data_IF_220457472116
#
_entry.id   IF_220457472116
#
_cell.length_a   1.000
_cell.length_b   1.000
_cell.length_c   1.000
_cell.angle_alpha   90.00
_cell.angle_beta   90.00
_cell.angle_gamma   90.00
#
_symmetry.space_group_name_H-M   'P 1'
#
loop_
_entity.id
_entity.type
_entity.pdbx_description
1 polymer ?
#
# COMPACT_ATOMS: atom_id res chain seq x y z
N UNK A 1 -12.55 11.56 2.23
CA UNK A 1 -12.49 11.17 4.25
C UNK A 1 -11.74 12.97 4.92
N UNK A 2 -12.16 12.95 5.75
CA UNK A 2 -11.52 14.47 6.79
C UNK A 2 -11.03 14.13 7.66
N UNK A 3 -10.00 15.01 8.18
CA UNK A 3 -9.15 14.87 9.39
C UNK A 3 -9.64 15.25 10.25
N UNK A 4 -9.60 14.66 11.37
CA UNK A 4 -10.20 14.61 12.89
C UNK A 4 -8.92 15.76 13.73
N UNK A 5 -9.41 16.61 13.81
CA UNK A 5 -8.14 17.47 14.83
C UNK A 5 -8.68 17.25 16.19
N UNK A 6 -7.80 17.59 17.25
CA UNK A 6 -8.11 17.49 18.62
C UNK A 6 -8.31 17.89 19.53
N UNK A 7 -8.76 18.61 20.70
CA UNK A 7 -8.66 19.72 21.73
C UNK A 7 -7.27 19.38 22.39
N UNK A 8 -6.74 20.57 22.58
CA UNK A 8 -5.05 20.63 22.99
C UNK A 8 -5.12 20.23 24.05
N UNK A 9 -5.45 19.34 25.19
CA UNK A 9 -5.55 19.01 26.53
C UNK A 9 -4.19 18.08 27.07
N UNK A 10 -3.73 18.01 26.10
CA UNK A 10 -2.19 17.18 26.47
C UNK A 10 -1.58 17.36 25.68
N UNK A 11 0.08 17.17 25.61
CA UNK A 11 1.15 17.28 25.40
C UNK A 11 0.98 16.73 23.64
N UNK A 12 0.22 15.57 23.78
CA UNK A 12 0.15 14.51 22.43
C UNK A 12 -0.96 14.75 21.71
N UNK A 13 -1.88 15.34 22.42
CA UNK A 13 -3.22 15.78 21.61
C UNK A 13 -3.03 16.96 20.90
N UNK A 14 -2.19 17.78 21.51
CA UNK A 14 -2.28 19.08 20.23
C UNK A 14 -1.69 19.05 18.81
N UNK A 15 -0.90 17.96 18.80
CA UNK A 15 -0.32 17.43 17.76
C UNK A 15 -0.91 16.33 16.51
N UNK A 16 -1.99 15.49 17.23
CA UNK A 16 -3.00 14.58 17.33
C UNK A 16 -3.54 14.90 16.40
N UNK A 17 -3.88 13.90 15.29
CA UNK A 17 -4.76 13.94 14.13
C UNK A 17 -5.69 12.59 13.83
N UNK A 18 -6.56 12.65 13.06
CA UNK A 18 -7.29 10.99 12.96
C UNK A 18 -8.00 11.42 11.64
N UNK A 19 -8.81 10.41 11.27
CA UNK A 19 -10.04 10.14 10.64
C UNK A 19 -10.98 10.63 10.96
N UNK A 20 -11.80 11.20 10.13
CA UNK A 20 -13.39 11.48 10.53
C UNK A 20 -14.15 10.32 10.59
N UNK A 21 -14.11 9.32 9.64
CA UNK A 21 -14.50 8.25 9.21
C UNK A 21 -15.47 8.25 8.23
N UNK A 22 -16.15 9.77 7.88
CA UNK A 22 -17.37 9.69 7.02
C UNK A 22 -17.91 9.26 6.48
N UNK A 23 -16.77 8.40 5.63
CA UNK A 23 -17.05 7.62 4.16
C UNK A 23 -17.25 6.22 4.68
N UNK A 24 -16.91 5.84 5.73
CA UNK A 24 -17.15 4.65 6.58
C UNK A 24 -18.94 4.31 6.54
N UNK A 25 -19.53 3.53 6.21
CA UNK A 25 -21.12 2.96 6.39
C UNK A 25 -21.41 2.06 7.19
N UNK A 26 -20.35 0.78 6.80
CA UNK A 26 -20.38 -0.55 8.26
C UNK A 26 -19.13 -0.78 8.75
N UNK A 27 -18.82 -1.00 10.38
CA UNK A 27 -18.42 -0.75 11.24
C UNK A 27 -18.06 -2.49 11.34
N UNK A 28 -18.91 -3.43 11.24
CA UNK A 28 -18.61 -4.74 11.75
C UNK A 28 -18.74 -5.42 9.76
N UNK A 29 -16.95 -6.07 9.49
CA UNK A 29 -17.02 -6.70 8.82
C UNK A 29 -17.87 -8.20 8.08
N UNK A 30 -17.81 -8.66 6.97
CA UNK A 30 -18.66 -9.29 6.64
C UNK A 30 -17.97 -11.32 7.61
N UNK A 31 -18.37 -11.91 7.97
CA UNK A 31 -17.37 -12.91 8.98
C UNK A 31 -17.26 -13.82 8.06
N UNK A 32 -17.54 -14.51 6.93
CA UNK A 32 -17.45 -15.12 5.68
C UNK A 32 -16.17 -15.01 5.36
N UNK A 33 -15.84 -13.66 4.93
CA UNK A 33 -14.75 -13.07 3.77
C UNK A 33 -13.45 -12.47 5.38
N UNK A 34 -13.53 -13.11 6.30
CA UNK A 34 -12.17 -12.62 7.74
C UNK A 34 -11.80 -13.77 7.95
N UNK A 35 -10.56 -13.65 7.87
CA UNK A 35 -9.90 -14.98 8.85
C UNK A 35 -8.85 -14.26 9.89
N UNK A 36 -8.12 -15.32 10.70
CA UNK A 36 -7.47 -14.67 11.75
C UNK A 36 -5.69 -14.44 11.17
N UNK A 37 -5.15 -13.73 11.38
CA UNK A 37 -3.65 -13.12 11.33
C UNK A 37 -2.86 -14.03 12.29
N UNK A 38 -1.61 -14.48 11.75
CA UNK A 38 -0.76 -15.02 12.58
C UNK A 38 0.39 -14.25 12.51
N UNK A 39 0.45 -13.94 14.27
CA UNK A 39 1.55 -13.22 14.13
C UNK A 39 3.21 -13.24 13.90
N UNK A 40 3.96 -13.16 13.35
CA UNK A 40 5.45 -13.57 13.31
C UNK A 40 6.40 -12.68 14.45
N UNK A 41 5.93 -11.51 13.99
CA UNK A 41 6.51 -10.54 15.12
C UNK A 41 7.50 -10.13 14.37
N UNK A 42 8.05 -10.50 12.67
CA UNK A 42 9.68 -10.36 12.14
C UNK A 42 10.15 -11.18 12.04
N UNK A 43 10.16 -12.31 12.91
CA UNK A 43 10.33 -13.58 12.64
C UNK A 43 10.47 -14.52 11.45
N UNK A 44 11.47 -14.96 11.42
CA UNK A 44 11.41 -16.13 9.71
C UNK A 44 11.15 -17.49 10.50
N UNK A 45 11.04 -18.39 9.39
CA UNK A 45 10.52 -19.89 9.98
C UNK A 45 11.74 -20.32 11.12
N UNK A 46 12.85 -20.30 11.06
CA UNK A 46 13.34 -21.01 11.80
C UNK A 46 13.28 -20.02 13.56
N UNK A 47 12.45 -18.74 13.75
CA UNK A 47 12.26 -18.08 14.70
C UNK A 47 13.36 -17.06 14.94
N UNK A 48 14.34 -16.69 13.89
CA UNK A 48 15.49 -15.26 13.88
C UNK A 48 14.51 -14.04 13.64
N UNK A 49 15.21 -12.80 14.15
CA UNK A 49 14.04 -11.78 13.79
C UNK A 49 14.77 -11.26 12.17
N UNK A 50 14.18 -11.60 11.41
CA UNK A 50 14.66 -10.73 9.96
C UNK A 50 14.27 -9.23 9.66
N UNK A 51 13.28 -8.61 10.36
CA UNK A 51 12.32 -7.82 10.77
C UNK A 51 12.55 -6.94 12.00
N UNK A 52 13.44 -6.24 12.28
CA UNK A 52 13.34 -5.76 13.21
C UNK A 52 12.14 -4.80 13.68
N UNK A 53 12.01 -4.21 14.70
CA UNK A 53 11.14 -2.95 15.51
C UNK A 53 10.11 -3.80 15.21
N UNK A 54 9.36 -4.92 14.73
CA UNK A 54 8.07 -5.61 15.10
C UNK A 54 7.41 -6.29 15.63
N UNK A 55 6.39 -6.21 16.50
CA UNK A 55 5.72 -7.35 16.90
C UNK A 55 4.57 -6.39 18.08
N UNK A 56 4.39 -7.13 18.55
CA UNK A 56 2.78 -6.56 20.17
C UNK A 56 1.88 -6.14 18.71
N UNK A 57 0.91 -5.18 19.36
CA UNK A 57 -0.19 -4.04 18.35
C UNK A 57 -1.20 -4.88 18.97
N UNK A 58 -2.33 -4.14 18.40
CA UNK A 58 -3.98 -4.38 18.61
C UNK A 58 -4.12 -5.88 17.80
N UNK A 59 -5.22 -6.98 18.46
CA UNK A 59 -5.34 -8.11 17.57
C UNK A 59 -6.54 -7.36 16.23
N UNK A 60 -5.83 -8.02 15.01
CA UNK A 60 -6.77 -7.64 13.93
C UNK A 60 -7.25 -9.10 13.41
N UNK A 61 -8.31 -9.07 12.86
CA UNK A 61 -8.48 -10.26 11.87
C UNK A 61 -8.45 -9.65 10.01
N UNK A 62 -7.80 -10.25 9.25
CA UNK A 62 -7.79 -10.15 8.03
C UNK A 62 -8.71 -10.37 7.24
N UNK A 63 -9.19 -9.20 6.36
CA UNK A 63 -10.29 -9.09 5.40
C UNK A 63 -9.76 -9.82 3.83
N UNK A 64 -10.40 -10.86 3.29
CA UNK A 64 -9.98 -11.96 2.15
C UNK A 64 -10.61 -10.70 1.11
N UNK A 65 -9.77 -10.18 0.46
CA UNK A 65 -9.89 -9.27 -0.66
C UNK A 65 -9.87 -9.66 -2.35
N UNK A 66 -10.32 -9.47 -2.57
CA UNK A 66 -10.75 -10.27 -4.34
C UNK A 66 -9.68 -9.09 -5.08
N UNK A 67 -8.46 -9.67 -5.12
CA UNK A 67 -7.50 -8.74 -6.03
C UNK A 67 -7.39 -8.83 -7.63
N UNK A 68 -8.22 -10.43 -7.75
CA UNK A 68 -8.13 -10.95 -8.91
C UNK A 68 -9.05 -10.29 -9.95
N UNK A 69 -10.55 -9.84 -9.10
CA UNK A 69 -11.25 -9.25 -10.24
C UNK A 69 -11.92 -10.32 -11.54
N UNK A 70 -11.93 -11.77 -11.35
CA UNK A 70 -11.96 -12.80 -12.32
C UNK A 70 -13.41 -13.14 -12.95
N UNK A 71 -14.50 -12.75 -12.24
CA UNK A 71 -16.09 -12.82 -12.43
C UNK A 71 -16.06 -11.57 -13.27
N UNK A 72 -16.26 -11.92 -15.00
CA UNK A 72 -16.42 -11.48 -15.94
C UNK A 72 -17.62 -11.21 -16.24
N UNK A 73 -18.67 -10.13 -16.94
CA UNK A 73 -19.41 -9.52 -17.01
C UNK A 73 -20.63 -10.18 -16.07
N UNK A 74 -20.68 -10.40 -14.96
CA UNK A 74 -21.57 -10.32 -13.17
C UNK A 74 -21.31 -8.91 -12.99
N UNK A 75 -22.48 -8.34 -12.80
CA UNK A 75 -22.99 -6.94 -11.95
C UNK A 75 -22.84 -7.19 -10.74
N UNK A 76 -21.71 -6.36 -9.95
CA UNK A 76 -21.70 -6.11 -8.52
C UNK A 76 -22.29 -5.06 -8.19
N UNK A 77 -23.15 -5.01 -6.90
CA UNK A 77 -23.26 -4.18 -6.34
C UNK A 77 -22.98 -3.66 -5.12
N UNK A 78 -22.44 -2.29 -4.82
CA UNK A 78 -21.79 -1.88 -3.65
C UNK A 78 -22.59 -2.10 -2.61
N UNK A 79 -22.37 -2.75 -1.44
CA UNK A 79 -23.07 -3.06 -0.10
C UNK A 79 -22.63 -1.95 0.94
N UNK A 80 -21.61 -1.90 1.25
CA UNK A 80 -20.65 -1.39 1.40
C UNK A 80 -19.48 -0.40 2.00
N UNK A 81 -19.08 0.75 2.46
CA UNK A 81 -16.98 1.12 2.57
C UNK A 81 -17.51 0.74 4.43
N UNK A 82 -15.71 0.48 4.24
CA UNK A 82 -15.46 -0.49 5.61
C UNK A 82 -14.33 -0.06 5.61
N UNK A 83 -13.78 -0.31 7.07
CA UNK A 83 -12.41 0.34 7.35
C UNK A 83 -11.62 -1.03 7.96
N UNK A 84 -10.49 -1.17 7.09
CA UNK A 84 -9.37 -2.19 7.08
C UNK A 84 -8.11 -1.93 8.11
N UNK A 85 -8.21 -2.64 9.24
CA UNK A 85 -6.87 -1.88 9.96
C UNK A 85 -5.40 -2.51 9.32
N UNK A 86 -5.67 -3.54 8.16
CA UNK A 86 -4.37 -4.44 7.90
C UNK A 86 -3.64 -3.62 6.44
N UNK A 87 -4.05 -2.83 5.93
CA UNK A 87 -4.11 -1.91 4.96
C UNK A 87 -4.33 -0.20 5.30
N UNK A 88 -4.17 0.33 4.31
CA UNK A 88 -4.11 2.38 4.39
C UNK A 88 -5.18 2.71 3.68
N UNK A 89 -5.91 1.42 2.90
CA UNK A 89 -6.74 2.23 2.21
C UNK A 89 -8.19 1.46 2.77
N UNK A 90 -9.27 2.16 2.61
CA UNK A 90 -10.63 1.78 2.94
C UNK A 90 -11.27 0.62 1.64
N UNK A 91 -12.04 -0.21 2.52
CA UNK A 91 -12.59 -1.38 1.56
C UNK A 91 -13.99 -1.17 0.99
N UNK A 92 -14.95 -1.70 0.15
CA UNK A 92 -15.73 -1.79 -0.55
C UNK A 92 -16.22 -3.26 -0.16
N UNK A 93 -17.59 -3.87 -0.07
CA UNK A 93 -18.25 -4.95 -0.18
C UNK A 93 -19.26 -4.93 -0.38
N UNK A 94 -18.79 -5.49 -2.13
CA UNK A 94 -19.79 -5.60 -3.04
C UNK A 94 -20.28 -7.22 -2.96
N UNK A 95 -21.58 -7.27 -3.76
CA UNK A 95 -22.48 -8.34 -3.64
C UNK A 95 -22.36 -8.40 -5.36
N UNK A 96 -22.42 -9.72 -6.32
CA UNK A 96 -22.73 -9.92 -7.30
C UNK A 96 -23.91 -10.48 -7.39
N UNK A 97 -24.61 -10.36 -8.70
CA UNK A 97 -26.08 -10.68 -9.05
C UNK A 97 -26.30 -11.85 -8.80
N UNK A 98 -25.22 -13.24 -8.35
CA UNK A 98 -25.81 -13.98 -7.94
C UNK A 98 -25.46 -14.29 -6.52
N UNK A 99 -25.65 -13.73 -5.74
CA UNK A 99 -25.69 -13.62 -4.35
C UNK A 99 -23.90 -14.47 -3.50
N UNK A 100 -23.23 -13.93 -4.18
CA UNK A 100 -21.16 -13.80 -3.62
C UNK A 100 -21.12 -12.68 -3.36
N UNK A 101 -20.69 -12.23 -2.21
CA UNK A 101 -19.67 -11.48 -1.71
C UNK A 101 -18.58 -11.13 -2.03
N UNK A 102 -17.72 -10.52 -1.83
CA UNK A 102 -16.19 -10.31 -1.92
C UNK A 102 -15.66 -8.60 -1.74
N UNK A 103 -15.08 -8.91 -0.98
CA UNK A 103 -14.19 -7.41 -0.18
C UNK A 103 -13.48 -6.94 -1.87
N UNK A 104 -13.51 -5.54 -2.33
CA UNK A 104 -12.49 -4.88 -3.51
C UNK A 104 -11.95 -3.46 -2.49
N UNK A 105 -10.89 -2.98 -2.99
CA UNK A 105 -10.51 -1.61 -2.62
C UNK A 105 -11.63 -0.63 -3.06
N UNK A 106 -11.59 0.05 -2.35
CA UNK A 106 -12.43 1.01 -2.73
C UNK A 106 -11.49 2.54 -3.18
N UNK A 107 -12.28 2.57 -4.12
CA UNK A 107 -11.65 3.46 -5.06
C UNK A 107 -12.34 4.66 -4.35
N UNK A 108 -12.04 6.32 -4.88
CA UNK A 108 -12.05 7.19 -4.50
C UNK A 108 -13.26 8.01 -5.00
N UNK A 109 -14.72 8.58 -4.54
CA UNK A 109 -15.94 8.62 -4.95
C UNK A 109 -17.00 7.29 -5.20
N UNK A 110 -16.39 6.44 -4.99
CA UNK A 110 -17.19 5.30 -4.79
C UNK A 110 -18.45 5.05 -3.67
N UNK A 111 -20.10 4.71 -4.06
CA UNK A 111 -20.76 4.77 -3.06
C UNK A 111 -21.52 3.76 -2.94
N UNK A 112 -22.21 3.66 -1.72
CA UNK A 112 -23.24 2.58 -1.91
C UNK A 112 -23.97 2.29 -3.04
N UNK A 113 -24.56 1.37 -2.76
CA UNK A 113 -25.53 0.94 -4.27
C UNK A 113 -25.26 1.03 -5.72
N UNK A 114 -23.95 2.23 -5.78
CA UNK A 114 -23.48 1.69 -6.99
C UNK A 114 -22.97 0.32 -7.83
N UNK A 115 -23.57 0.10 -9.28
CA UNK A 115 -22.72 -1.41 -9.91
C UNK A 115 -21.57 -0.86 -9.91
N UNK A 116 -20.52 -2.25 -9.97
CA UNK A 116 -19.37 -2.43 -10.45
C UNK A 116 -19.14 -3.89 -11.45
N UNK A 117 -18.53 -3.56 -12.50
CA UNK A 117 -18.24 -4.84 -13.25
C UNK A 117 -17.00 -4.97 -13.68
N UNK A 118 -16.37 -6.02 -13.95
CA UNK A 118 -15.66 -6.76 -14.72
C UNK A 118 -15.26 -7.20 -15.92
N UNK A 119 -14.25 -7.20 -16.58
CA UNK A 119 -14.08 -7.44 -17.82
C UNK A 119 -14.61 -7.04 -18.93
N UNK A 120 -14.54 -7.52 -20.30
CA UNK A 120 -14.11 -6.50 -21.83
C UNK A 120 -15.70 -5.82 -22.32
N UNK A 121 -16.77 -6.40 -21.47
CA UNK A 121 -18.07 -5.61 -21.80
C UNK A 121 -18.26 -4.28 -20.48
N UNK A 122 -17.35 -4.28 -19.50
CA UNK A 122 -17.56 -3.23 -18.76
C UNK A 122 -16.84 -2.05 -19.37
N UNK A 123 -18.08 -0.98 -18.86
CA UNK A 123 -17.38 0.26 -19.05
C UNK A 123 -16.13 0.74 -18.41
N UNK A 124 -15.24 2.14 -19.02
CA UNK A 124 -14.49 2.61 -18.61
C UNK A 124 -14.93 3.57 -17.49
N UNK A 125 -15.26 3.04 -15.89
CA UNK A 125 -16.38 3.60 -14.77
C UNK A 125 -15.06 3.47 -13.77
N UNK A 126 -15.36 4.63 -12.78
CA UNK A 126 -14.69 4.14 -11.48
C UNK A 126 -15.09 2.63 -10.57
N UNK A 127 -14.18 1.56 -10.26
CA UNK A 127 -14.66 0.83 -9.73
C UNK A 127 -14.65 -0.55 -10.72
N UNK A 128 -14.46 -0.58 -11.59
CA UNK A 128 -14.74 -1.46 -12.84
C UNK A 128 -13.16 -1.70 -13.06
N UNK A 129 -13.14 -3.17 -13.38
CA UNK A 129 -12.02 -3.82 -13.77
C UNK A 129 -12.00 -4.20 -14.89
N UNK A 130 -11.13 -3.89 -16.02
CA UNK A 130 -11.08 -4.10 -17.51
C UNK A 130 -9.42 -4.45 -17.33
N UNK A 131 -8.91 -5.26 -18.67
CA UNK A 131 -7.35 -5.08 -19.04
C UNK A 131 -7.36 -3.83 -19.43
N UNK A 132 -5.73 -4.19 -19.44
CA UNK A 132 -5.15 -2.88 -19.57
C UNK A 132 -5.41 -2.05 -21.26
N UNK A 133 -5.86 -3.43 -22.15
CA UNK A 133 -6.03 -3.02 -23.79
C UNK A 133 -7.11 -2.41 -23.82
N UNK A 134 -8.43 -2.80 -22.70
CA UNK A 134 -9.51 -1.59 -22.98
C UNK A 134 -9.85 -0.55 -22.30
N UNK A 135 -8.85 -0.04 -21.53
CA UNK A 135 -9.03 1.34 -20.64
C UNK A 135 -8.48 2.31 -21.70
N UNK A 136 -9.18 3.21 -21.76
CA UNK A 136 -8.56 4.66 -22.65
C UNK A 136 -7.46 5.05 -22.20
N UNK A 137 -6.49 5.96 -23.05
CA UNK A 137 -5.02 6.18 -22.80
C UNK A 137 -5.31 7.54 -22.21
N UNK A 138 -4.14 7.88 -21.29
CA UNK A 138 -4.72 9.26 -20.07
C UNK A 138 -5.29 8.60 -19.04
N UNK A 139 -5.99 7.63 -18.56
CA UNK A 139 -6.74 6.70 -17.38
C UNK A 139 -6.30 6.66 -16.35
N UNK A 140 -6.35 7.12 -15.09
CA UNK A 140 -5.78 6.93 -13.69
C UNK A 140 -6.66 5.28 -13.54
N UNK A 141 -5.65 4.01 -12.95
CA UNK A 141 -6.08 2.96 -12.47
C UNK A 141 -4.90 2.72 -11.07
N UNK A 142 -6.06 1.77 -10.45
CA UNK A 142 -4.96 0.79 -9.36
C UNK A 142 -5.35 -0.28 -9.76
N UNK A 143 -4.59 -0.77 -8.35
CA UNK A 143 -4.67 -2.84 -7.77
C UNK A 143 -4.51 -3.68 -9.26
N UNK A 144 -3.33 -2.79 -9.79
CA UNK A 144 -2.41 -3.05 -11.49
C UNK A 144 -2.15 -4.25 -11.14
N UNK A 145 -2.21 -5.83 -12.16
CA UNK A 145 -1.73 -7.01 -12.11
C UNK A 145 -0.32 -6.61 -12.71
N UNK A 146 1.09 -7.54 -12.25
CA UNK A 146 1.72 -7.29 -12.99
C UNK A 146 2.34 -8.53 -14.53
N UNK A 147 0.95 -9.82 -13.57
CA UNK A 147 1.56 -10.81 -14.97
C UNK A 147 0.01 -11.64 -15.36
N UNK A 148 -0.71 -11.48 -16.07
CA UNK A 148 -2.08 -12.05 -16.12
C UNK A 148 -2.35 -13.00 -15.46
N UNK A 149 -3.58 -12.87 -14.65
CA UNK A 149 -4.43 -13.31 -13.63
C UNK A 149 -3.69 -13.74 -12.38
N UNK A 150 -2.60 -13.39 -12.02
CA UNK A 150 -1.93 -13.00 -10.57
C UNK A 150 -2.95 -12.75 -9.57
N UNK A 151 -3.63 -11.39 -9.70
CA UNK A 151 -4.23 -10.70 -9.16
C UNK A 151 -3.57 -9.06 -8.97
N UNK A 152 -3.76 -7.66 -8.55
CA UNK A 152 -3.30 -6.75 -8.34
C UNK A 152 -2.31 -7.16 -7.33
N UNK A 153 -1.04 -6.72 -7.62
CA UNK A 153 0.11 -6.25 -6.94
C UNK A 153 0.34 -4.50 -7.25
N UNK A 154 0.10 -3.97 -8.00
CA UNK A 154 0.81 -2.17 -7.57
C UNK A 154 -0.28 -1.45 -7.14
N UNK A 155 -0.25 -0.64 -6.60
CA UNK A 155 -1.40 1.04 -6.75
C UNK A 155 -2.36 0.38 -5.43
N UNK A 156 -2.12 -0.11 -4.79
CA UNK A 156 -3.01 -0.66 -3.58
C UNK A 156 -3.18 0.09 -2.34
N UNK A 157 -2.30 1.33 -2.14
CA UNK A 157 -2.25 1.82 -0.93
C UNK A 157 -3.06 3.22 -1.36
N UNK A 158 -3.78 4.18 0.26
CA UNK A 158 -4.43 4.93 -0.06
C UNK A 158 -3.95 5.97 -1.05
N UNK A 159 -4.46 6.45 -1.52
CA UNK A 159 -4.45 8.18 -2.37
C UNK A 159 -3.60 7.65 -3.82
N UNK A 160 -3.16 6.54 -3.57
CA UNK A 160 -2.32 6.16 -4.91
C UNK A 160 -3.40 6.02 -6.35
N UNK A 161 -2.64 6.36 -7.36
CA UNK A 161 -2.64 5.51 -8.35
C UNK A 161 -1.73 5.89 -9.52
N UNK A 162 -1.72 5.12 -10.89
CA UNK A 162 -0.79 5.15 -11.61
C UNK A 162 -1.69 5.96 -13.02
N UNK A 163 -1.09 6.29 -13.71
CA UNK A 163 -1.71 7.09 -15.32
C UNK A 163 -1.55 5.91 -16.04
N UNK A 164 -2.63 5.60 -17.09
CA UNK A 164 -2.10 4.54 -18.63
C UNK A 164 -1.22 5.72 -19.67
N UNK A 165 -0.56 6.06 -20.09
CA UNK A 165 0.60 6.62 -20.90
C UNK A 165 0.22 6.29 -22.14
N UNK A 166 0.72 5.00 -22.42
CA UNK A 166 0.79 4.16 -23.83
C UNK A 166 0.37 2.71 -23.90
N UNK A 167 -0.24 2.32 -24.66
CA UNK A 167 -0.22 1.11 -25.43
C UNK A 167 0.98 0.82 -26.68
N UNK A 168 1.77 0.01 -26.33
CA UNK A 168 2.40 -0.54 -27.75
C UNK A 168 2.45 -1.78 -28.06
N UNK A 169 2.23 -2.33 -28.69
CA UNK A 169 2.12 -4.30 -29.43
C UNK A 169 1.52 -5.00 -27.82
N UNK A 170 2.32 -5.83 -27.48
CA UNK A 170 1.99 -6.33 -26.01
C UNK A 170 2.19 -5.44 -24.88
N UNK A 171 2.81 -4.64 -24.46
CA UNK A 171 2.59 -3.78 -23.50
C UNK A 171 1.60 -2.32 -23.01
N UNK A 172 1.28 -1.92 -22.11
CA UNK A 172 1.15 -0.92 -21.57
C UNK A 172 2.05 0.04 -21.17
N UNK A 173 2.14 0.92 -21.00
CA UNK A 173 3.05 1.97 -20.20
C UNK A 173 2.33 2.43 -19.17
N UNK A 174 2.84 2.32 -18.09
CA UNK A 174 2.54 3.07 -16.94
C UNK A 174 2.86 4.05 -16.25
N UNK A 175 2.44 5.76 -15.84
CA UNK A 175 3.21 6.44 -15.24
C UNK A 175 2.81 5.60 -13.42
N UNK A 176 3.69 5.19 -12.85
CA UNK A 176 3.92 5.03 -11.56
C UNK A 176 3.41 5.84 -10.03
N UNK A 177 2.99 5.66 -9.35
CA UNK A 177 3.49 7.05 -8.25
C UNK A 177 4.18 7.47 -7.77
N UNK A 178 5.67 6.49 -7.69
CA UNK A 178 7.03 7.04 -7.75
C UNK A 178 7.30 8.16 -8.64
N UNK A 179 6.36 8.45 -9.83
CA UNK A 179 7.00 8.77 -11.10
C UNK A 179 8.38 7.93 -12.00
N UNK A 180 8.22 6.61 -11.59
CA UNK A 180 8.86 5.87 -12.42
C UNK A 180 7.75 5.57 -13.70
N UNK A 181 8.34 5.62 -14.62
CA UNK A 181 7.26 4.71 -16.43
C UNK A 181 7.73 3.39 -16.33
N UNK A 182 6.90 2.26 -16.18
CA UNK A 182 7.36 0.94 -15.99
C UNK A 182 6.26 0.68 -17.44
N UNK A 183 6.59 -0.36 -18.07
CA UNK A 183 6.01 -1.42 -18.82
C UNK A 183 5.60 -2.63 -18.45
N UNK A 184 3.98 -3.24 -18.61
CA UNK A 184 3.52 -4.05 -18.10
C UNK A 184 2.54 -4.82 -19.09
N UNK A 185 2.14 -6.27 -19.51
CA UNK A 185 1.43 -6.86 -20.22
C UNK A 185 0.47 -5.84 -20.67
N UNK A 186 -0.38 -5.91 -22.03
CA UNK A 186 -1.79 -5.17 -22.03
C UNK A 186 -2.52 -6.07 -21.40
N UNK A 187 -2.60 -7.73 -21.31
CA UNK A 187 -3.89 -8.67 -20.92
C UNK A 187 -3.49 -8.63 -19.44
N UNK A 188 -2.85 -7.41 -18.59
CA UNK A 188 -3.22 -7.30 -17.51
C UNK A 188 -4.55 -7.09 -16.50
N UNK A 189 -4.83 -6.69 -15.78
CA UNK A 189 -6.24 -6.00 -15.66
C UNK A 189 -5.52 -5.36 -14.61
N UNK A 190 -6.17 -4.36 -14.55
CA UNK A 190 -6.75 -2.46 -13.83
C UNK A 190 -7.53 -2.40 -13.57
N UNK A 191 -7.62 -2.01 -12.25
CA UNK A 191 -9.06 -0.88 -11.72
C UNK A 191 -9.00 0.75 -11.89
N UNK A 192 -10.35 1.04 -12.57
CA UNK A 192 -10.21 2.38 -12.80
C UNK A 192 -10.56 3.48 -11.64
N UNK A 193 -9.60 4.42 -11.51
CA UNK A 193 -9.63 5.23 -10.59
C UNK A 193 -8.71 5.54 -9.53
N UNK A 194 -8.81 6.67 -8.66
CA UNK A 194 -7.74 6.50 -7.59
C UNK A 194 -8.21 5.36 -6.55
N UNK A 195 -6.95 4.82 -5.37
CA UNK A 195 -7.35 4.64 -4.14
C UNK A 195 -8.21 5.03 -3.39
N UNK A 196 -9.18 5.15 -2.49
CA UNK A 196 -9.53 6.49 -1.19
C UNK A 196 -8.75 6.79 -0.20
N UNK A 197 -9.15 7.26 0.66
CA UNK A 197 -8.62 7.90 1.78
C UNK A 197 -7.65 8.49 1.26
N UNK A 198 -7.62 9.38 0.34
CA UNK A 198 -6.10 9.87 0.13
C UNK A 198 -5.67 11.08 0.88
N UNK A 199 -6.21 11.08 2.15
CA UNK A 199 -5.23 12.14 3.57
C UNK A 199 -4.86 11.09 4.48
N UNK A 200 -4.66 10.01 4.13
CA UNK A 200 -4.19 9.10 4.76
C UNK A 200 -2.49 9.29 5.63
N UNK A 201 -1.90 9.54 4.46
CA UNK A 201 -0.51 10.33 4.74
C UNK A 201 -0.35 11.90 5.41
N UNK A 202 -1.66 12.66 5.47
CA UNK A 202 -1.66 13.97 6.65
C UNK A 202 -1.73 13.74 8.51
N UNK A 203 -2.33 11.91 8.40
CA UNK A 203 -2.79 11.71 9.86
C UNK A 203 -1.09 12.64 10.70
N UNK A 204 -1.27 12.45 11.57
CA UNK A 204 -0.30 13.00 12.99
C UNK A 204 -0.72 11.59 14.23
N UNK A 205 -0.02 10.95 13.97
CA UNK A 205 -0.26 10.02 15.71
C UNK A 205 -0.17 10.54 16.63
N UNK A 206 0.68 11.37 16.75
CA UNK A 206 0.71 11.94 18.39
C UNK A 206 1.51 11.60 19.26
N UNK A 207 1.72 10.72 19.48
CA UNK A 207 1.89 9.60 20.54
C UNK A 207 2.75 7.69 20.29
N UNK A 208 3.58 7.61 21.29
CA UNK A 208 4.61 6.33 20.82
C UNK A 208 3.30 5.28 21.43
N UNK A 209 2.84 5.25 21.82
CA UNK A 209 1.71 4.09 22.42
C UNK A 209 0.71 4.03 20.93
N UNK A 210 0.12 4.67 19.96
CA UNK A 210 -0.49 4.78 19.19
C UNK A 210 0.52 4.18 17.67
N UNK A 211 1.85 4.37 18.27
CA UNK A 211 2.71 2.98 16.80
C UNK A 211 2.87 1.91 17.68
N UNK A 212 2.95 1.94 19.14
CA UNK A 212 2.93 0.33 19.58
C UNK A 212 1.77 -0.26 19.06
N UNK A 213 0.75 0.09 19.41
CA UNK A 213 -0.70 -0.70 18.69
C UNK A 213 -0.81 -0.96 17.04
N UNK A 214 0.12 0.39 16.69
CA UNK A 214 0.38 -0.54 15.05
C UNK A 214 0.86 -1.71 14.83
N UNK A 215 1.88 -1.75 16.26
CA UNK A 215 2.80 -3.32 15.89
C UNK A 215 4.32 -3.01 15.61
N UNK A 216 4.26 -1.43 15.95
CA UNK A 216 5.79 -0.92 15.77
C UNK A 216 6.68 -1.18 16.89
N UNK A 217 7.40 -1.51 16.97
CA UNK A 217 8.24 -1.22 18.13
C UNK A 217 9.13 -0.14 18.36
N UNK A 218 9.49 0.40 19.15
CA UNK A 218 10.70 1.27 19.40
C UNK A 218 11.91 0.82 18.85
N UNK A 219 12.52 2.21 18.81
CA UNK A 219 14.13 1.84 17.52
C UNK A 219 15.24 2.64 18.50
N UNK A 220 16.16 2.17 18.80
CA UNK A 220 17.16 3.05 19.35
C UNK A 220 18.38 2.90 18.62
N UNK A 221 18.61 4.31 18.47
CA UNK A 221 19.87 4.84 17.65
C UNK A 221 21.38 4.45 17.73
N UNK A 222 22.26 3.90 16.89
CA UNK A 222 23.30 3.10 17.29
C UNK A 222 24.46 3.88 17.96
N UNK A 223 24.02 5.21 17.79
CA UNK A 223 25.32 6.04 18.68
C UNK A 223 24.99 5.42 20.43
N UNK A 224 23.74 4.91 21.44
CA UNK A 224 23.28 4.92 22.37
C UNK A 224 23.72 3.38 22.49
N UNK A 225 24.61 2.91 21.69
CA UNK A 225 24.86 1.22 22.13
C UNK A 225 26.37 1.46 22.36
N UNK A 226 26.98 0.21 22.80
CA UNK A 226 27.68 -0.35 23.07
C UNK A 226 28.55 -0.53 21.58
N UNK A 227 29.81 -0.17 21.59
CA UNK A 227 30.86 -0.56 20.45
C UNK A 227 30.74 -1.85 19.55
N UNK A 228 30.49 -2.67 20.97
CA UNK A 228 30.07 -4.53 20.23
C UNK A 228 28.89 -4.48 19.35
N UNK A 229 27.92 -3.82 19.70
CA UNK A 229 26.63 -3.81 19.10
C UNK A 229 26.32 -3.10 18.22
N UNK A 230 26.80 -1.91 17.27
CA UNK A 230 27.23 -1.14 16.56
C UNK A 230 28.31 -0.06 16.26
N UNK A 231 28.58 0.21 14.90
CA UNK A 231 29.79 0.74 14.46
C UNK A 231 30.16 2.16 15.04
N UNK A 232 29.18 2.44 15.30
CA UNK A 232 28.80 3.87 16.12
C UNK A 232 28.69 4.40 17.30
N UNK A 233 28.74 2.72 18.08
CA UNK A 233 28.21 2.85 19.38
C UNK A 233 29.77 3.42 20.09
N UNK A 234 29.78 3.66 21.68
CA UNK A 234 31.00 4.11 22.20
C UNK A 234 30.60 5.07 22.86
N UNK A 235 31.71 5.98 23.46
CA UNK A 235 32.01 7.42 23.76
C UNK A 235 31.19 7.97 25.08
N UNK A 236 31.83 8.95 25.27
CA UNK A 236 31.46 9.68 26.86
C UNK A 236 29.87 10.51 26.17
N UNK A 237 29.45 10.47 27.04
CA UNK A 237 28.05 11.47 26.83
C UNK A 237 27.13 11.81 25.53
N UNK A 238 26.94 12.89 24.63
CA UNK A 238 26.55 13.11 23.46
C UNK A 238 27.62 12.78 22.72
N UNK A 239 28.17 12.01 22.10
CA UNK A 239 29.33 11.10 21.22
C UNK A 239 28.69 11.62 19.38
N UNK A 240 29.66 12.38 18.87
CA UNK A 240 29.34 12.23 17.71
C UNK A 240 29.00 10.82 16.68
N UNK A 241 28.89 10.64 15.48
CA UNK A 241 29.08 9.47 14.68
C UNK A 241 30.54 9.08 14.55
N UNK A 242 31.55 10.22 14.84
CA UNK A 242 32.86 9.49 14.22
C UNK A 242 33.52 8.71 13.26
N UNK A 243 32.72 9.05 12.13
CA UNK A 243 32.56 8.41 10.78
C UNK A 243 32.41 9.90 9.62
N UNK A 244 32.39 9.17 8.28
CA UNK A 244 32.13 10.10 7.29
C UNK A 244 30.91 10.71 7.24
N UNK A 245 29.67 9.13 7.64
CA UNK A 245 28.26 9.20 7.42
C UNK A 245 28.04 7.89 8.73
N UNK A 246 26.10 7.87 8.52
CA UNK A 246 26.14 6.94 9.31
C UNK A 246 26.00 5.25 8.68
N UNK A 247 26.34 4.75 9.80
CA UNK A 247 26.41 3.25 9.19
C UNK A 247 25.51 2.74 9.85
N UNK A 248 24.89 1.55 9.02
CA UNK A 248 24.27 -0.12 9.67
C UNK A 248 24.62 -0.70 10.28
N UNK A 249 24.10 -1.41 11.29
CA UNK A 249 25.05 -2.56 11.96
C UNK A 249 25.89 -3.18 11.52
N UNK A 250 25.74 -3.16 10.26
CA UNK A 250 27.21 -4.79 9.52
C UNK A 250 27.60 -3.50 9.07
N UNK A 251 27.94 -2.34 9.11
CA UNK A 251 29.06 -1.24 8.79
C UNK A 251 28.96 -0.81 7.49
N UNK A 252 27.83 -1.02 7.23
CA UNK A 252 27.61 -0.37 5.73
C UNK A 252 26.99 1.08 5.71
N UNK A 253 26.99 1.90 4.41
CA UNK A 253 26.31 3.39 4.45
C UNK A 253 24.52 2.99 4.67
N UNK A 254 23.96 3.96 5.68
CA UNK A 254 22.60 3.94 6.00
C UNK A 254 21.90 4.53 5.01
N UNK A 255 23.03 5.63 4.70
CA UNK A 255 21.77 6.93 3.87
C UNK A 255 22.75 7.17 2.20
N UNK A 256 22.21 7.19 1.46
CA UNK A 256 22.58 7.15 -0.30
C UNK A 256 23.21 5.74 -1.15
N UNK A 257 23.02 4.40 0.00
CA UNK A 257 23.93 3.56 -0.92
C UNK A 257 22.93 2.75 -1.84
N UNK A 258 23.19 2.84 -3.05
CA UNK A 258 22.25 2.35 -4.02
C UNK A 258 21.85 0.75 -3.57
N UNK A 259 21.40 0.06 -3.06
CA UNK A 259 20.96 -1.43 -3.07
C UNK A 259 20.51 -2.23 -4.24
N UNK A 260 19.75 -1.72 -5.08
CA UNK A 260 19.29 -2.82 -6.27
C UNK A 260 20.53 -2.93 -7.28
N UNK A 261 19.77 -4.49 -7.45
CA UNK A 261 21.23 -5.21 -8.32
C UNK A 261 20.92 -4.98 -9.81
N UNK A 262 22.53 -4.28 -9.92
CA UNK A 262 22.58 -4.05 -11.88
C UNK A 262 21.85 -4.99 -12.70
N UNK A 263 21.92 -6.30 -12.62
CA UNK A 263 21.34 -6.91 -13.65
C UNK A 263 20.10 -7.54 -12.88
N UNK A 264 19.38 -6.86 -12.67
CA UNK A 264 17.97 -7.32 -12.48
C UNK A 264 16.78 -7.21 -13.55
N UNK A 265 15.73 -9.02 -13.74
CA UNK A 265 15.38 -8.81 -15.19
C UNK A 265 14.39 -7.63 -14.88
N UNK A 266 13.67 -7.48 -14.02
CA UNK A 266 12.28 -6.28 -14.09
C UNK A 266 13.24 -5.09 -14.60
N UNK A 267 14.39 -4.50 -14.77
CA UNK A 267 14.67 -3.33 -15.45
C UNK A 267 14.53 -3.40 -17.07
N UNK A 268 14.16 -4.42 -17.68
CA UNK A 268 13.81 -4.87 -18.91
C UNK A 268 12.24 -3.73 -18.88
N UNK A 269 11.89 -3.91 -17.79
CA UNK A 269 10.02 -3.29 -17.86
C UNK A 269 10.17 -2.07 -17.63
N UNK A 270 11.57 -1.28 -16.81
CA UNK A 270 11.46 0.07 -16.69
C UNK A 270 12.17 1.09 -18.14
N UNK A 271 10.86 1.91 -18.27
CA UNK A 271 11.25 2.67 -19.57
C UNK A 271 12.26 3.95 -18.75
N UNK A 272 11.81 4.51 -17.61
CA UNK A 272 12.16 5.82 -17.15
C UNK A 272 12.28 5.78 -15.87
N UNK A 273 13.34 5.93 -14.95
CA UNK A 273 13.42 6.10 -13.70
C UNK A 273 12.62 7.15 -13.19
N UNK A 274 12.26 7.49 -11.42
CA UNK A 274 11.32 8.38 -10.95
C UNK A 274 12.44 9.85 -10.48
N UNK A 275 13.59 9.19 -10.96
CA UNK A 275 14.83 10.67 -10.93
C UNK A 275 14.84 11.41 -12.61
N UNK A 276 14.10 10.67 -13.24
CA UNK A 276 13.55 11.18 -14.60
C UNK A 276 14.83 10.48 -15.64
N UNK A 277 16.02 9.57 -15.77
CA UNK A 277 16.76 9.01 -16.04
C UNK A 277 16.70 7.75 -16.91
N UNK A 278 16.38 7.90 -18.18
CA UNK A 278 16.72 6.27 -18.97
C UNK A 278 17.53 5.32 -17.78
N UNK A 279 16.80 3.92 -17.91
CA UNK A 279 17.74 3.22 -17.39
C UNK A 279 18.83 2.99 -18.65
N UNK A 280 19.99 3.20 -17.88
CA UNK A 280 21.46 2.59 -19.07
C UNK A 280 21.33 0.87 -19.28
N UNK A 281 20.91 1.34 -20.87
CA UNK A 281 20.98 0.02 -21.07
C UNK A 281 22.36 -1.06 -20.88
#
# INVERSE_FOLDING_TARGET
MGIKTFNPYTPSRRQMSGYDFSEITASTPEKSLTTSVKKNAGRNAQGKITVRHRGGGSRRKYRIIDFKRNKDGIPATVKSIEYDPNRTANIALICYADGEKAYILAPAGLKVGQQVMNGETAEARVGNCLELKDIPVGTLVHNIELYPGHGGQFVRAAGNSAQLMAKEGKYATLRMPSGEMRMVPINCRATIGQVGNSEHNLINIGKAGRKRHMGIRPTVRGSVMNPNDHPQGGGEGKTGIGRPGPCTPWGKPALGLKTRKKNKQSNKMIVRRRDGKALAK
#
